data_IF_529335191590
#
_entry.id   IF_529335191590
#
_cell.length_a   1.000
_cell.length_b   1.000
_cell.length_c   1.000
_cell.angle_alpha   90.00
_cell.angle_beta   90.00
_cell.angle_gamma   90.00
#
_symmetry.space_group_name_H-M   'P 1'
#
loop_
_entity.id
_entity.type
_entity.pdbx_description
1 polymer ?
#
# COMPACT_ATOMS: atom_id res chain seq x y z
N UNK A 1 -22.82 -15.42 -16.05
CA UNK A 1 -24.11 -16.58 -16.06
C UNK A 1 -25.59 -15.79 -15.82
N UNK A 2 -27.13 -15.70 -16.70
CA UNK A 2 -28.12 -15.53 -16.13
C UNK A 2 -28.67 -16.59 -14.73
N UNK A 3 -28.71 -15.39 -13.69
CA UNK A 3 -29.67 -16.22 -12.66
C UNK A 3 -30.69 -14.86 -12.56
N UNK A 4 -31.73 -15.33 -12.76
CA UNK A 4 -33.41 -14.87 -12.73
C UNK A 4 -33.46 -14.27 -11.26
N UNK A 5 -33.74 -13.06 -10.57
CA UNK A 5 -33.95 -12.40 -9.77
C UNK A 5 -35.37 -13.08 -9.63
N UNK A 6 -35.70 -13.83 -8.54
CA UNK A 6 -37.12 -14.35 -8.46
C UNK A 6 -37.71 -12.37 -8.03
N UNK A 7 -38.55 -11.39 -8.65
CA UNK A 7 -38.88 -10.70 -8.58
C UNK A 7 -40.43 -10.67 -7.81
N UNK A 8 -40.37 -10.46 -6.12
CA UNK A 8 -40.99 -10.85 -4.97
C UNK A 8 -41.47 -9.67 -5.84
N UNK A 9 -43.25 -10.27 -5.98
CA UNK A 9 -44.21 -9.51 -6.02
C UNK A 9 -45.08 -9.44 -4.51
N UNK A 10 -44.41 -8.18 -3.73
CA UNK A 10 -45.57 -7.92 -2.64
C UNK A 10 -46.31 -7.38 -2.98
N UNK A 11 -47.75 -8.31 -3.53
CA UNK A 11 -49.06 -7.79 -3.12
C UNK A 11 -48.80 -7.08 -2.31
N UNK A 12 -49.22 -5.79 -2.31
CA UNK A 12 -49.62 -5.01 -0.75
C UNK A 12 -50.83 -5.96 -0.35
N UNK A 13 -50.78 -6.73 0.67
CA UNK A 13 -52.41 -7.19 1.04
C UNK A 13 -52.48 -5.89 1.79
N UNK A 14 -52.91 -4.71 1.25
CA UNK A 14 -54.45 -4.00 1.68
C UNK A 14 -55.56 -4.56 2.85
N UNK A 15 -55.15 -4.85 3.83
CA UNK A 15 -56.22 -4.82 5.13
C UNK A 15 -57.57 -3.88 4.76
N UNK A 16 -58.47 -4.15 3.30
CA UNK A 16 -59.45 -3.74 3.01
C UNK A 16 -60.10 -4.64 4.47
N UNK A 17 -60.91 -3.98 5.29
CA UNK A 17 -61.65 -4.56 6.24
C UNK A 17 -63.03 -5.04 5.52
N UNK A 18 -62.71 -6.57 4.24
CA UNK A 18 -63.66 -7.06 3.99
C UNK A 18 -65.34 -6.89 4.45
N UNK A 19 -66.38 -6.67 4.39
CA UNK A 19 -66.63 -6.30 5.20
C UNK A 19 -67.82 -7.86 5.71
N UNK A 20 -68.16 -7.56 6.49
CA UNK A 20 -69.09 -9.18 7.12
C UNK A 20 -70.08 -9.38 6.18
N UNK A 21 -70.75 -10.43 6.23
CA UNK A 21 -71.63 -10.54 5.07
C UNK A 21 -73.23 -10.01 5.91
N UNK A 22 -73.52 -9.51 6.44
CA UNK A 22 -74.76 -8.90 7.06
C UNK A 22 -74.10 -7.36 8.15
N UNK A 23 -74.43 -6.12 7.89
CA UNK A 23 -74.48 -5.17 8.66
C UNK A 23 -76.09 -5.10 9.88
N UNK A 24 -75.57 -4.63 11.06
CA UNK A 24 -76.59 -4.38 12.41
C UNK A 24 -77.18 -3.14 12.34
N UNK A 25 -78.47 -2.47 12.44
CA UNK A 25 -78.39 -1.70 12.63
C UNK A 25 -79.31 -1.34 14.88
N UNK A 26 -78.30 -0.60 14.98
CA UNK A 26 -78.73 -0.76 16.42
C UNK A 26 -80.21 -0.18 17.25
N UNK A 27 -80.54 -0.88 18.08
CA UNK A 27 -81.81 -0.38 18.44
C UNK A 27 -82.86 -2.25 17.77
N UNK A 28 -82.22 -2.50 16.56
CA UNK A 28 -83.38 -3.44 15.57
C UNK A 28 -82.58 -4.79 16.21
N UNK A 29 -83.94 -5.50 16.36
CA UNK A 29 -84.06 -7.23 16.37
C UNK A 29 -83.09 -7.55 14.90
N UNK A 30 -81.69 -8.67 15.01
CA UNK A 30 -81.11 -9.32 14.52
C UNK A 30 -81.49 -10.66 14.69
N UNK A 31 -81.35 -10.93 13.23
CA UNK A 31 -82.01 -12.82 12.63
C UNK A 31 -80.71 -13.50 13.15
N UNK A 32 -81.19 -14.26 13.94
CA UNK A 32 -79.87 -15.44 14.69
C UNK A 32 -79.18 -15.79 13.43
N UNK A 33 -79.80 -16.26 12.21
CA UNK A 33 -79.29 -16.63 11.26
C UNK A 33 -78.19 -16.09 10.36
N UNK A 34 -78.11 -14.72 10.69
CA UNK A 34 -77.36 -13.58 10.00
C UNK A 34 -76.19 -13.00 10.86
N UNK A 35 -76.28 -13.09 12.22
CA UNK A 35 -75.58 -13.08 13.00
C UNK A 35 -74.70 -14.25 13.12
N UNK A 36 -75.01 -15.47 13.20
CA UNK A 36 -74.08 -16.67 13.03
C UNK A 36 -73.53 -16.75 11.36
N UNK A 37 -74.14 -16.45 10.84
CA UNK A 37 -73.65 -16.38 9.43
C UNK A 37 -71.90 -15.58 9.12
N UNK A 38 -72.01 -14.38 9.78
CA UNK A 38 -71.20 -13.24 10.15
C UNK A 38 -70.18 -14.21 11.18
N UNK A 39 -70.62 -14.73 12.52
CA UNK A 39 -69.49 -15.39 12.96
C UNK A 39 -68.46 -16.26 11.97
N UNK A 40 -69.69 -17.41 11.13
CA UNK A 40 -68.70 -18.36 10.62
C UNK A 40 -67.83 -17.58 9.54
N UNK A 41 -68.67 -16.64 8.59
CA UNK A 41 -67.10 -16.04 7.78
C UNK A 41 -66.11 -15.44 8.63
N UNK A 42 -66.23 -14.52 9.82
CA UNK A 42 -65.08 -14.41 10.51
C UNK A 42 -64.43 -15.58 10.90
N UNK A 43 -64.63 -16.67 11.11
CA UNK A 43 -64.36 -18.35 11.46
C UNK A 43 -63.37 -18.52 10.47
N UNK A 44 -64.05 -18.69 9.44
CA UNK A 44 -63.58 -19.50 8.05
C UNK A 44 -62.22 -18.22 7.40
N UNK A 45 -62.77 -16.89 7.36
CA UNK A 45 -61.26 -16.12 7.13
C UNK A 45 -60.77 -15.99 8.71
N UNK A 46 -60.52 -16.37 10.26
CA UNK A 46 -59.18 -16.55 10.62
C UNK A 46 -58.58 -17.76 10.46
N UNK A 47 -59.21 -19.13 9.97
CA UNK A 47 -58.81 -20.38 9.63
C UNK A 47 -57.62 -19.76 8.06
N UNK A 48 -58.03 -19.26 7.03
CA UNK A 48 -57.51 -19.01 5.96
C UNK A 48 -56.40 -18.52 6.44
N UNK A 49 -56.92 -17.05 7.19
CA UNK A 49 -55.59 -16.36 7.50
C UNK A 49 -54.15 -17.16 8.44
N UNK A 50 -54.50 -17.92 9.34
CA UNK A 50 -53.71 -19.09 9.86
C UNK A 50 -52.84 -19.68 8.63
N UNK A 51 -53.84 -20.71 8.15
CA UNK A 51 -52.93 -21.09 6.47
C UNK A 51 -52.12 -20.07 6.36
N UNK A 52 -52.74 -19.30 5.52
CA UNK A 52 -51.23 -18.35 5.23
C UNK A 52 -50.28 -18.24 5.71
N UNK A 53 -50.60 -17.43 7.16
CA UNK A 53 -49.55 -17.32 8.36
C UNK A 53 -48.39 -18.85 7.56
N UNK A 54 -48.78 -19.59 8.18
CA UNK A 54 -47.96 -21.19 8.03
C UNK A 54 -47.08 -21.23 6.97
N UNK A 55 -47.90 -20.85 5.76
CA UNK A 55 -46.95 -21.07 4.58
C UNK A 55 -46.35 -19.96 5.18
N UNK A 56 -46.57 -19.11 4.91
CA UNK A 56 -45.29 -17.82 4.78
C UNK A 56 -44.25 -18.46 5.77
N UNK A 57 -44.44 -18.62 7.00
CA UNK A 57 -43.27 -19.27 7.96
C UNK A 57 -42.71 -20.61 7.62
N UNK A 58 -43.37 -21.38 6.37
CA UNK A 58 -42.49 -22.17 6.22
C UNK A 58 -41.51 -22.01 5.18
N UNK A 59 -41.77 -20.91 4.42
CA UNK A 59 -41.04 -20.26 3.54
C UNK A 59 -40.17 -19.62 3.73
N UNK A 60 -40.59 -18.65 5.05
CA UNK A 60 -39.46 -18.03 5.64
C UNK A 60 -37.83 -19.22 5.98
N UNK A 61 -38.89 -20.29 6.74
CA UNK A 61 -37.74 -21.58 7.10
C UNK A 61 -36.83 -22.23 6.49
N UNK A 62 -37.62 -21.74 4.68
CA UNK A 62 -37.12 -22.81 3.89
C UNK A 62 -35.76 -22.06 3.48
N UNK A 63 -36.14 -20.27 3.26
CA UNK A 63 -34.87 -19.49 3.19
C UNK A 63 -34.04 -18.93 4.00
N UNK A 64 -34.26 -19.45 5.24
CA UNK A 64 -33.40 -19.42 6.26
C UNK A 64 -32.71 -20.78 6.30
N UNK A 65 -33.46 -21.84 6.14
CA UNK A 65 -32.22 -23.24 5.91
C UNK A 65 -31.34 -23.08 4.90
N UNK A 66 -31.77 -22.44 4.00
CA UNK A 66 -31.42 -21.99 2.09
C UNK A 66 -29.88 -21.53 2.60
N UNK A 67 -30.04 -20.46 3.48
CA UNK A 67 -29.08 -19.35 3.63
C UNK A 67 -28.32 -19.99 4.62
N UNK A 68 -28.85 -20.24 5.54
CA UNK A 68 -27.95 -20.81 6.52
C UNK A 68 -26.71 -22.16 6.08
N UNK A 69 -25.38 -22.12 5.90
CA UNK A 69 -24.90 -23.32 5.55
C UNK A 69 -24.32 -22.48 3.70
N UNK A 70 -24.70 -21.01 3.43
CA UNK A 70 -24.03 -20.96 2.29
C UNK A 70 -22.39 -20.07 2.51
N UNK A 71 -22.01 -20.72 2.00
CA UNK A 71 -20.31 -19.98 1.12
C UNK A 71 -20.48 -18.69 1.76
N UNK A 72 -21.10 -17.54 1.37
CA UNK A 72 -21.80 -16.20 1.64
C UNK A 72 -21.98 -16.10 3.44
N UNK A 73 -22.70 -17.12 3.93
CA UNK A 73 -23.05 -16.40 5.25
C UNK A 73 -21.26 -16.55 5.88
N UNK A 74 -20.45 -16.99 6.10
CA UNK A 74 -18.89 -16.42 6.45
C UNK A 74 -18.42 -15.12 6.27
N UNK A 75 -18.86 -14.48 5.00
CA UNK A 75 -18.58 -13.39 4.57
C UNK A 75 -19.14 -11.91 5.52
N UNK A 76 -18.09 -11.34 5.94
CA UNK A 76 -18.12 -10.13 6.91
C UNK A 76 -17.96 -8.57 5.82
N UNK A 77 -18.89 -8.24 5.39
CA UNK A 77 -18.91 -7.11 4.26
C UNK A 77 -18.17 -7.90 2.91
N UNK A 78 -18.38 -9.09 2.64
CA UNK A 78 -17.67 -9.22 1.11
C UNK A 78 -16.55 -9.61 1.43
N UNK A 79 -16.26 -10.01 2.97
CA UNK A 79 -14.58 -10.06 2.98
C UNK A 79 -14.41 -11.36 4.00
N UNK A 80 -13.45 -12.13 3.73
CA UNK A 80 -13.37 -13.42 4.79
C UNK A 80 -12.16 -12.97 6.20
N UNK A 81 -13.12 -12.56 7.37
CA UNK A 81 -12.03 -12.20 8.59
C UNK A 81 -11.60 -13.63 9.12
N UNK A 82 -10.39 -13.93 9.24
CA UNK A 82 -10.08 -14.83 10.55
C UNK A 82 -8.89 -14.59 11.05
N UNK A 83 -9.54 -15.32 12.59
CA UNK A 83 -8.35 -15.15 13.71
C UNK A 83 -7.54 -16.19 13.77
N UNK A 84 -6.12 -15.87 13.73
CA UNK A 84 -4.98 -17.01 13.36
C UNK A 84 -4.07 -16.74 15.20
N UNK A 85 -4.04 -18.04 15.73
CA UNK A 85 -3.03 -18.56 16.61
C UNK A 85 -2.08 -19.03 16.30
N UNK A 86 -0.79 -18.73 16.10
CA UNK A 86 0.54 -19.12 15.99
C UNK A 86 1.41 -19.50 16.89
N UNK A 87 0.73 -19.25 18.15
CA UNK A 87 1.67 -19.35 19.36
C UNK A 87 2.21 -20.84 19.45
N UNK A 88 1.84 -21.64 19.15
CA UNK A 88 2.25 -22.86 19.29
C UNK A 88 1.84 -23.97 17.99
N UNK A 89 1.43 -23.08 17.16
CA UNK A 89 1.39 -23.76 15.12
C UNK A 89 1.63 -22.40 14.49
N UNK A 90 3.19 -22.28 14.68
CA UNK A 90 3.14 -21.26 13.59
C UNK A 90 3.03 -21.69 11.92
N UNK A 91 2.17 -22.80 11.78
CA UNK A 91 1.92 -23.02 10.40
C UNK A 91 0.62 -22.52 10.02
N UNK A 92 -0.31 -22.06 11.47
CA UNK A 92 -1.37 -21.60 11.02
C UNK A 92 -2.06 -20.76 10.06
N UNK A 93 -1.25 -19.65 9.61
CA UNK A 93 -1.76 -18.66 8.56
C UNK A 93 -1.45 -19.51 7.67
N UNK A 94 -0.98 -20.05 6.78
CA UNK A 94 -0.58 -20.66 6.06
C UNK A 94 -1.72 -21.48 5.70
N UNK A 95 -2.43 -22.45 6.75
CA UNK A 95 -3.45 -23.40 6.84
C UNK A 95 -4.53 -22.52 6.35
N UNK A 96 -4.98 -21.59 7.50
CA UNK A 96 -5.30 -20.35 6.82
C UNK A 96 -6.15 -19.83 5.51
N UNK A 97 -4.78 -19.14 5.42
CA UNK A 97 -4.90 -18.97 3.51
C UNK A 97 -5.31 -20.39 2.55
N UNK A 98 -4.55 -21.38 2.91
CA UNK A 98 -5.35 -22.39 2.06
C UNK A 98 -7.11 -23.01 2.10
N UNK A 99 -7.01 -22.85 3.33
CA UNK A 99 -8.97 -23.17 3.76
C UNK A 99 -9.78 -21.94 2.83
N UNK A 100 -9.19 -20.64 2.79
CA UNK A 100 -9.97 -19.83 2.06
C UNK A 100 -9.43 -18.98 1.31
N UNK A 101 -8.37 -19.94 0.37
CA UNK A 101 -8.18 -19.33 -1.13
C UNK A 101 -8.31 -19.01 -2.48
N UNK A 102 -9.85 -19.79 -1.78
CA UNK A 102 -11.20 -19.07 -2.91
C UNK A 102 -11.69 -17.91 -3.23
N UNK A 103 -11.57 -16.96 -1.97
CA UNK A 103 -12.07 -15.98 -1.65
C UNK A 103 -11.10 -14.66 -2.22
N UNK A 104 -12.22 -13.47 -2.56
CA UNK A 104 -11.37 -12.48 -3.44
C UNK A 104 -10.41 -11.92 -2.22
N UNK A 105 -10.85 -11.36 -1.21
CA UNK A 105 -10.61 -10.32 0.02
C UNK A 105 -10.15 -11.64 1.41
N UNK A 106 -9.35 -11.40 1.53
CA UNK A 106 -8.72 -12.49 3.02
C UNK A 106 -8.43 -11.29 3.73
N UNK A 107 -8.78 -10.95 5.21
CA UNK A 107 -8.03 -10.71 6.11
C UNK A 107 -8.01 -11.45 7.73
N UNK A 108 -6.33 -11.56 8.23
CA UNK A 108 -5.75 -12.28 8.77
C UNK A 108 -5.43 -11.56 10.33
N UNK A 109 -6.08 -11.91 11.25
CA UNK A 109 -5.61 -11.30 12.23
C UNK A 109 -5.06 -11.96 13.08
N UNK A 110 -3.66 -12.06 13.58
CA UNK A 110 -2.49 -12.54 13.87
C UNK A 110 -1.90 -12.59 15.22
N UNK A 111 -1.80 -13.88 15.81
CA UNK A 111 -1.27 -13.76 17.70
C UNK A 111 -0.10 -14.55 17.34
N UNK A 112 1.16 -14.64 17.69
CA UNK A 112 2.00 -15.39 18.25
C UNK A 112 3.22 -15.45 16.66
N UNK A 113 4.28 -16.09 16.21
CA UNK A 113 5.23 -15.99 15.61
C UNK A 113 4.00 -17.18 14.21
N UNK A 114 4.06 -16.49 13.02
CA UNK A 114 3.21 -16.93 11.83
C UNK A 114 4.46 -17.29 10.98
N UNK A 115 4.82 -18.63 10.41
CA UNK A 115 5.04 -18.63 9.14
C UNK A 115 4.60 -17.86 7.89
N UNK A 116 5.72 -17.39 7.09
CA UNK A 116 5.27 -16.60 5.59
C UNK A 116 5.04 -17.61 4.68
N UNK A 117 5.18 -17.38 3.23
CA UNK A 117 5.42 -18.18 2.20
C UNK A 117 4.38 -18.69 2.17
N UNK A 118 2.69 -17.92 2.17
CA UNK A 118 1.65 -18.77 2.72
C UNK A 118 1.11 -19.34 1.47
N UNK A 119 1.88 -19.35 0.54
CA UNK A 119 0.90 -19.66 -1.08
C UNK A 119 1.73 -21.02 -1.57
N UNK A 120 2.58 -21.65 -0.60
CA UNK A 120 3.41 -23.12 -1.42
C UNK A 120 2.29 -24.24 -0.24
N UNK A 121 2.19 -24.91 -0.80
CA UNK A 121 1.26 -25.91 -0.15
C UNK A 121 2.12 -27.00 1.05
N UNK A 122 1.96 -26.80 2.09
CA UNK A 122 2.50 -27.65 3.52
C UNK A 122 3.09 -29.12 2.66
N UNK A 123 4.03 -29.45 2.60
CA UNK A 123 4.19 -31.20 2.44
C UNK A 123 3.86 -31.76 1.21
N UNK A 124 3.67 -30.48 0.32
CA UNK A 124 3.55 -31.16 -1.21
C UNK A 124 4.54 -30.45 -2.06
N UNK A 125 5.90 -30.55 -2.18
CA UNK A 125 6.81 -30.45 -3.27
C UNK A 125 6.98 -29.98 -4.29
N UNK A 126 5.88 -30.90 -4.71
CA UNK A 126 5.17 -30.92 -6.43
C UNK A 126 4.37 -29.89 -7.10
N UNK A 127 3.56 -29.28 -6.01
CA UNK A 127 2.17 -28.44 -6.82
C UNK A 127 2.85 -27.00 -6.22
N UNK A 128 3.84 -26.84 -6.42
CA UNK A 128 4.30 -25.48 -6.28
C UNK A 128 3.22 -24.00 -5.26
N UNK A 129 3.31 -22.69 -5.14
CA UNK A 129 2.54 -22.03 -4.49
C UNK A 129 1.17 -21.79 -5.58
N UNK A 130 0.37 -21.35 -4.92
CA UNK A 130 -1.17 -20.75 -5.65
C UNK A 130 -0.89 -19.61 -5.19
N UNK A 131 -0.71 -18.82 -5.92
CA UNK A 131 -1.00 -17.09 -6.63
C UNK A 131 -2.31 -16.80 -6.71
N UNK A 132 -3.59 -16.46 -6.56
CA UNK A 132 -4.77 -16.16 -7.03
C UNK A 132 -4.70 -14.66 -7.80
N UNK A 133 -5.25 -14.51 -8.92
CA UNK A 133 -4.98 -13.48 -9.67
C UNK A 133 -6.45 -12.58 -8.92
N UNK A 134 -6.16 -11.32 -8.84
CA UNK A 134 -7.08 -10.24 -8.22
C UNK A 134 -7.04 -10.16 -6.85
N UNK A 135 -6.51 -11.53 -5.73
CA UNK A 135 -7.08 -11.51 -4.47
C UNK A 135 -6.41 -10.53 -3.65
N UNK A 136 -7.04 -9.96 -2.44
CA UNK A 136 -6.57 -8.86 -1.52
C UNK A 136 -6.20 -9.80 -0.29
N UNK A 137 -5.16 -9.53 0.28
CA UNK A 137 -5.06 -10.16 1.81
C UNK A 137 -4.33 -8.80 2.68
N UNK A 138 -5.11 -9.26 3.87
CA UNK A 138 -4.99 -7.97 5.03
C UNK A 138 -4.52 -9.16 6.26
N UNK A 139 -2.92 -8.37 6.36
CA UNK A 139 -2.22 -9.12 7.73
C UNK A 139 -2.51 -7.70 8.99
N UNK A 140 -2.94 -8.63 10.06
CA UNK A 140 -2.78 -7.40 11.01
C UNK A 140 -2.39 -8.35 12.40
N UNK A 141 -1.93 -7.57 13.59
CA UNK A 141 -1.75 -8.29 14.16
C UNK A 141 -3.14 -8.02 15.27
N UNK A 142 -3.59 -9.15 16.26
CA UNK A 142 -4.29 -8.89 17.51
C UNK A 142 -3.69 -7.91 18.55
N UNK A 143 -2.84 -7.82 18.85
CA UNK A 143 -2.19 -6.61 20.12
C UNK A 143 -1.53 -5.91 18.81
N UNK A 144 -1.74 -4.45 18.87
CA UNK A 144 -0.71 -3.48 18.20
C UNK A 144 0.32 -3.34 19.42
N UNK A 145 0.50 -3.55 20.45
CA UNK A 145 1.62 -3.36 21.12
C UNK A 145 2.20 -4.48 21.58
N UNK A 146 2.13 -5.63 21.26
CA UNK A 146 2.46 -6.97 21.31
C UNK A 146 2.44 -7.65 19.70
N UNK A 147 2.86 -7.01 18.99
CA UNK A 147 3.05 -7.32 17.55
C UNK A 147 3.60 -8.59 17.30
N UNK A 148 2.35 -9.44 16.52
CA UNK A 148 2.78 -10.54 16.13
C UNK A 148 3.69 -10.65 14.85
N UNK A 149 4.41 -11.71 14.63
CA UNK A 149 5.30 -11.38 13.73
C UNK A 149 5.23 -12.61 12.34
N UNK A 150 5.81 -12.48 11.39
CA UNK A 150 5.86 -13.32 10.22
C UNK A 150 7.16 -13.44 10.06
N UNK A 151 7.52 -14.84 10.20
CA UNK A 151 9.02 -15.76 10.10
C UNK A 151 8.91 -16.76 9.04
N UNK A 152 10.06 -16.88 8.69
CA UNK A 152 10.46 -17.82 7.31
C UNK A 152 9.72 -18.85 7.52
N UNK A 153 9.24 -19.51 7.12
CA UNK A 153 8.41 -20.72 6.78
C UNK A 153 10.04 -22.03 6.63
N UNK A 154 9.30 -22.60 7.54
CA UNK A 154 10.26 -23.60 7.95
C UNK A 154 10.83 -25.12 6.81
N UNK A 155 9.83 -24.73 5.64
CA UNK A 155 9.95 -25.65 4.42
C UNK A 155 10.89 -24.86 3.57
N UNK A 156 10.41 -23.58 3.35
CA UNK A 156 10.77 -23.07 2.02
C UNK A 156 12.17 -21.77 2.29
N UNK A 157 12.35 -22.06 3.89
CA UNK A 157 13.17 -21.02 3.94
C UNK A 157 12.92 -19.40 4.40
N UNK A 158 11.77 -18.85 3.62
CA UNK A 158 11.02 -17.11 3.34
C UNK A 158 10.05 -17.41 3.88
N UNK A 159 9.84 -16.01 4.09
CA UNK A 159 8.97 -15.09 4.73
C UNK A 159 7.52 -14.51 3.71
N UNK A 160 8.37 -14.37 2.30
CA UNK A 160 7.82 -14.18 1.13
C UNK A 160 5.68 -13.86 1.05
N UNK A 161 5.53 -12.63 1.15
CA UNK A 161 4.41 -11.99 0.66
C UNK A 161 4.13 -11.63 -0.35
N UNK A 162 3.38 -12.10 -1.58
CA UNK A 162 2.81 -10.98 -2.62
C UNK A 162 1.56 -10.35 -2.58
N UNK A 163 1.59 -9.43 -3.04
CA UNK A 163 0.49 -8.55 -3.95
C UNK A 163 1.25 -8.21 -5.51
N UNK A 164 -0.12 -9.69 -6.45
CA UNK A 164 0.46 -9.83 -7.94
C UNK A 164 -0.89 -10.02 -8.22
N UNK A 165 -0.80 -9.73 -9.62
CA UNK A 165 -1.60 -9.57 -11.03
C UNK A 165 -2.62 -8.99 -10.21
N UNK A 166 -2.58 -7.44 -10.46
CA UNK A 166 -3.60 -6.65 -9.61
C UNK A 166 -4.50 -7.04 -8.53
N UNK A 167 -4.04 -7.97 -7.65
CA UNK A 167 -4.02 -8.31 -5.84
C UNK A 167 -3.39 -7.19 -5.40
N UNK A 168 -4.19 -7.63 -4.49
CA UNK A 168 -3.90 -6.19 -2.54
C UNK A 168 -3.20 -7.27 -1.71
N UNK A 169 -1.80 -6.43 -1.15
CA UNK A 169 -1.21 -7.02 -0.23
C UNK A 169 -1.29 -6.02 1.23
N UNK A 170 -1.83 -5.95 2.44
CA UNK A 170 -2.29 -4.38 3.27
C UNK A 170 -1.47 -5.52 4.46
N UNK A 171 -0.23 -4.87 4.68
CA UNK A 171 0.42 -5.24 6.06
C UNK A 171 0.16 -4.41 7.32
N UNK A 172 -0.15 -4.27 8.24
CA UNK A 172 -0.24 -3.34 9.78
C UNK A 172 -0.06 -4.25 11.05
N UNK A 173 0.72 -3.19 11.87
CA UNK A 173 0.94 -3.71 13.32
C UNK A 173 1.68 -5.15 13.34
N UNK A 174 2.70 -5.53 12.25
CA UNK A 174 3.22 -6.93 12.74
C UNK A 174 4.71 -6.70 12.23
N UNK A 175 5.79 -7.33 12.80
CA UNK A 175 6.81 -7.79 12.61
C UNK A 175 7.40 -8.67 11.40
N UNK A 176 8.17 -8.39 10.80
CA UNK A 176 8.07 -9.46 9.50
C UNK A 176 9.88 -9.79 9.83
N UNK A 177 10.70 -10.99 9.60
CA UNK A 177 11.89 -11.32 10.06
C UNK A 177 12.23 -12.23 8.39
N UNK A 178 13.33 -11.85 7.20
CA UNK A 178 13.28 -12.06 6.34
C UNK A 178 14.26 -13.66 6.58
N UNK A 179 13.79 -14.36 5.23
CA UNK A 179 15.11 -15.45 5.45
C UNK A 179 16.93 -14.92 4.82
N UNK A 180 17.84 -15.32 4.94
CA UNK A 180 19.16 -14.65 4.91
C UNK A 180 19.06 -14.26 3.47
N UNK A 181 18.96 -14.90 2.39
CA UNK A 181 19.13 -14.05 1.19
C UNK A 181 17.32 -13.90 0.75
N UNK A 182 16.56 -13.47 1.01
CA UNK A 182 15.05 -13.64 0.38
C UNK A 182 15.27 -12.42 -0.59
N UNK A 183 14.50 -12.54 -1.76
CA UNK A 183 14.10 -11.62 -2.47
C UNK A 183 12.87 -11.33 -2.85
N UNK A 184 12.84 -10.00 -1.53
CA UNK A 184 11.44 -9.55 -1.89
C UNK A 184 10.38 -10.78 -0.51
N UNK A 185 10.93 -10.56 0.51
CA UNK A 185 10.03 -11.10 1.80
C UNK A 185 8.36 -10.57 1.80
N UNK A 186 8.49 -8.86 1.61
CA UNK A 186 7.19 -8.19 1.18
C UNK A 186 7.30 -7.92 -0.59
N UNK A 187 6.50 -8.13 -1.10
CA UNK A 187 6.53 -8.32 -2.98
C UNK A 187 5.25 -7.52 -3.38
N UNK A 188 5.57 -6.63 -3.97
CA UNK A 188 4.32 -5.97 -4.91
C UNK A 188 5.07 -5.96 -5.84
N UNK A 189 4.03 -6.59 -7.20
CA UNK A 189 4.17 -6.79 -8.59
C UNK A 189 3.16 -6.92 -9.38
N UNK A 190 3.38 -6.53 -11.05
CA UNK A 190 2.30 -6.70 -12.27
C UNK A 190 0.97 -6.34 -11.29
N UNK A 191 0.75 -4.69 -11.15
CA UNK A 191 -0.23 -3.76 -11.18
C UNK A 191 -0.87 -4.43 -9.67
N UNK A 192 -0.18 -5.00 -8.48
CA UNK A 192 -0.02 -5.23 -7.54
C UNK A 192 -0.67 -4.09 -6.52
N UNK A 193 -1.46 -4.14 -5.54
CA UNK A 193 -1.11 -2.86 -4.76
C UNK A 193 -1.00 -2.87 -3.47
N UNK A 194 -0.83 -2.19 -2.32
CA UNK A 194 -1.23 -2.04 -0.85
C UNK A 194 -0.38 -1.11 -0.14
N UNK A 195 -0.64 -1.81 1.41
CA UNK A 195 0.41 -0.85 2.37
C UNK A 195 0.96 -1.68 3.42
N UNK A 196 2.13 -1.03 3.87
CA UNK A 196 2.77 -1.70 5.09
C UNK A 196 2.69 -0.09 5.87
N UNK A 197 1.79 -0.68 7.26
CA UNK A 197 1.81 0.13 8.22
C UNK A 197 2.32 0.03 9.58
N UNK A 198 2.91 0.57 10.14
CA UNK A 198 3.27 0.40 11.77
C UNK A 198 4.17 -1.15 11.72
N UNK A 199 4.98 -1.19 10.67
CA UNK A 199 5.77 -2.78 10.53
C UNK A 199 6.79 -2.59 11.02
N UNK A 200 7.81 -3.52 11.64
CA UNK A 200 9.01 -3.67 11.46
C UNK A 200 9.73 -4.59 10.29
N UNK A 201 10.81 -4.86 9.76
CA UNK A 201 11.19 -5.18 8.70
C UNK A 201 12.61 -5.98 9.12
N UNK A 202 12.78 -7.20 9.69
CA UNK A 202 14.37 -7.35 10.33
C UNK A 202 14.73 -8.60 9.72
N UNK A 203 15.84 -7.94 8.55
CA UNK A 203 16.43 -8.73 7.74
C UNK A 203 17.75 -10.15 8.56
N UNK A 204 17.31 -11.12 8.21
CA UNK A 204 17.87 -12.49 8.88
C UNK A 204 19.66 -12.71 7.91
N UNK A 205 19.97 -11.79 7.47
CA UNK A 205 21.13 -11.70 6.59
C UNK A 205 21.88 -10.27 5.95
N UNK A 206 22.90 -10.11 5.13
CA UNK A 206 23.12 -9.05 4.55
C UNK A 206 22.87 -9.38 3.07
N UNK A 207 22.86 -10.71 2.82
CA UNK A 207 21.82 -10.26 1.38
C UNK A 207 20.15 -10.40 1.37
N UNK A 208 19.50 -10.36 2.11
CA UNK A 208 18.27 -9.81 1.93
C UNK A 208 18.07 -8.38 1.27
N UNK A 209 16.77 -8.83 0.07
CA UNK A 209 16.33 -7.53 -0.04
C UNK A 209 14.45 -7.04 0.41
N UNK A 210 13.90 -7.23 1.39
CA UNK A 210 13.11 -7.39 2.11
C UNK A 210 11.74 -6.75 1.56
N UNK A 211 11.55 -5.86 0.79
CA UNK A 211 11.04 -5.23 0.29
C UNK A 211 11.13 -4.88 -0.99
N UNK A 212 10.58 -5.24 -2.54
CA UNK A 212 10.32 -5.35 -3.73
C UNK A 212 9.13 -4.75 -4.39
N UNK A 213 9.27 -3.50 -4.83
CA UNK A 213 8.29 -3.21 -5.37
C UNK A 213 8.31 -2.86 -7.22
N UNK A 214 7.52 -3.40 -8.20
CA UNK A 214 8.28 -3.80 -9.86
C UNK A 214 6.88 -3.81 -10.73
N UNK A 215 6.87 -3.48 -11.57
CA UNK A 215 5.94 -3.80 -13.08
C UNK A 215 4.60 -2.78 -12.67
N UNK A 216 4.94 -1.77 -12.78
CA UNK A 216 3.65 -0.81 -12.43
C UNK A 216 3.25 -0.96 -11.14
N UNK A 217 3.26 -1.75 -9.86
CA UNK A 217 2.83 -1.84 -8.64
C UNK A 217 3.24 -0.78 -7.52
N UNK A 218 1.83 -0.80 -6.95
CA UNK A 218 1.57 0.79 -5.88
C UNK A 218 1.60 0.32 -4.41
N UNK A 219 2.44 1.06 -3.85
CA UNK A 219 2.57 0.77 -2.07
C UNK A 219 2.78 2.05 -1.59
N UNK A 220 2.10 1.77 -0.23
CA UNK A 220 1.79 2.72 0.34
C UNK A 220 2.77 2.51 1.68
N UNK A 221 3.82 3.06 2.55
CA UNK A 221 4.30 3.25 3.58
C UNK A 221 3.99 3.79 4.68
N UNK A 222 3.49 3.77 5.69
CA UNK A 222 3.42 4.57 6.79
C UNK A 222 3.73 4.11 8.20
N UNK A 223 5.03 4.39 8.66
CA UNK A 223 5.46 3.84 10.39
C UNK A 223 6.41 2.90 9.82
N UNK A 224 7.60 2.66 9.01
CA UNK A 224 7.96 1.67 8.68
C UNK A 224 9.41 1.70 8.94
N UNK A 225 9.77 0.55 9.47
CA UNK A 225 11.35 0.23 10.19
C UNK A 225 12.17 -1.13 8.94
N UNK A 226 13.07 -0.73 8.84
CA UNK A 226 13.67 -1.39 8.10
C UNK A 226 14.98 -2.03 8.50
N UNK A 227 15.58 -3.12 8.59
CA UNK A 227 16.98 -3.32 9.44
C UNK A 227 18.01 -4.61 8.97
N UNK A 228 19.12 -4.48 8.74
CA UNK A 228 19.83 -5.16 8.04
C UNK A 228 20.21 -5.93 7.03
N UNK A 229 18.86 -5.06 5.95
CA UNK A 229 19.49 -5.66 4.49
C UNK A 229 20.42 -5.11 3.86
N UNK A 230 20.68 -5.84 2.67
CA UNK A 230 21.46 -5.55 1.63
C UNK A 230 21.12 -4.68 1.07
N UNK A 231 19.67 -4.25 0.49
CA UNK A 231 18.95 -3.30 -0.51
C UNK A 231 17.11 -3.23 0.60
N UNK A 232 17.30 -2.01 1.42
CA UNK A 232 15.92 -2.10 2.40
C UNK A 232 15.45 -1.76 1.56
N UNK A 233 15.08 -1.01 0.22
CA UNK A 233 13.61 -0.98 -0.54
C UNK A 233 14.47 -1.50 -1.87
N UNK A 234 13.68 -1.87 -3.39
CA UNK A 234 13.63 -2.04 -4.35
C UNK A 234 12.87 -1.89 -5.20
N UNK A 235 12.52 -0.80 -5.87
CA UNK A 235 12.09 -0.68 -6.73
C UNK A 235 12.15 -0.48 -8.12
N UNK A 236 11.42 -0.67 -9.29
CA UNK A 236 11.40 -1.09 -10.83
C UNK A 236 10.58 -0.92 -11.72
N UNK A 237 10.53 -0.48 -12.90
CA UNK A 237 9.84 -1.20 -14.22
C UNK A 237 8.33 -0.19 -14.25
N UNK A 238 7.95 1.14 -13.50
CA UNK A 238 6.99 2.01 -13.36
C UNK A 238 6.10 1.85 -12.21
N UNK A 239 7.00 1.19 -11.22
CA UNK A 239 6.01 1.16 -9.92
C UNK A 239 6.15 2.57 -9.08
N UNK A 240 5.37 2.71 -8.37
CA UNK A 240 4.85 3.67 -7.54
C UNK A 240 4.56 3.45 -6.15
N UNK A 241 5.83 4.21 -5.38
CA UNK A 241 5.97 4.48 -3.58
C UNK A 241 5.15 5.66 -3.60
N UNK A 242 4.90 5.54 -2.00
CA UNK A 242 4.18 6.47 -1.16
C UNK A 242 4.37 6.93 -0.04
N UNK A 243 5.65 7.44 0.56
CA UNK A 243 5.77 7.45 2.45
C UNK A 243 4.67 8.33 2.38
N UNK A 244 3.69 8.07 3.22
CA UNK A 244 3.01 8.70 4.06
C UNK A 244 3.00 9.11 5.74
N UNK A 245 3.63 8.28 5.84
CA UNK A 245 4.33 8.31 7.64
C UNK A 245 6.10 8.28 7.51
N UNK A 246 6.50 8.25 8.84
CA UNK A 246 8.02 8.10 8.84
C UNK A 246 8.23 6.89 7.96
N UNK A 247 9.52 6.53 7.93
CA UNK A 247 10.14 5.16 7.30
C UNK A 247 11.48 5.32 7.44
N UNK A 248 11.68 4.34 8.45
CA UNK A 248 13.56 4.16 8.47
C UNK A 248 14.10 2.99 8.09
N UNK A 249 15.36 3.66 6.67
CA UNK A 249 15.75 2.05 6.79
C UNK A 249 17.39 2.15 6.88
N UNK A 250 17.68 0.54 7.61
CA UNK A 250 19.00 0.77 8.20
C UNK A 250 19.54 -0.34 7.20
N UNK A 251 20.23 -0.22 6.16
CA UNK A 251 20.42 -1.05 5.34
C UNK A 251 22.51 -1.07 4.42
N UNK A 252 22.46 -2.20 3.67
CA UNK A 252 23.85 -1.69 2.99
C UNK A 252 23.83 -0.81 2.14
N UNK A 253 22.74 -0.94 1.36
CA UNK A 253 22.05 0.06 0.34
C UNK A 253 20.91 0.60 0.62
N UNK A 254 20.61 1.97 1.04
CA UNK A 254 19.59 2.06 1.30
C UNK A 254 17.78 1.95 0.18
N UNK A 255 17.64 3.29 -0.32
CA UNK A 255 16.73 2.88 -1.20
C UNK A 255 16.97 2.90 -3.02
N UNK A 256 16.84 1.47 -3.61
CA UNK A 256 17.41 1.35 -5.24
C UNK A 256 16.09 1.46 -6.23
N UNK A 257 16.06 2.56 -6.70
CA UNK A 257 14.98 2.81 -7.50
C UNK A 257 15.25 3.28 -9.43
N UNK A 258 14.73 2.14 -9.95
CA UNK A 258 15.19 2.05 -11.73
C UNK A 258 14.02 2.01 -12.62
N UNK A 259 14.34 2.76 -13.64
CA UNK A 259 13.26 2.32 -14.93
C UNK A 259 11.84 2.94 -14.56
N UNK A 260 11.51 4.45 -14.71
CA UNK A 260 10.53 5.42 -14.32
C UNK A 260 9.71 5.16 -13.08
N UNK A 261 10.61 4.76 -11.75
CA UNK A 261 9.80 4.56 -11.06
C UNK A 261 8.84 6.13 -10.42
N UNK A 262 8.17 6.30 -9.79
CA UNK A 262 7.81 7.67 -9.15
C UNK A 262 7.45 7.10 -7.76
N UNK A 263 7.99 8.37 -7.07
CA UNK A 263 8.25 8.52 -5.60
C UNK A 263 6.95 10.13 -4.97
N UNK A 264 6.36 9.29 -4.21
CA UNK A 264 5.66 11.09 -3.39
C UNK A 264 6.03 10.95 -1.90
N UNK A 265 6.41 11.79 -1.79
CA UNK A 265 7.25 11.69 -0.15
C UNK A 265 5.79 12.84 0.44
N UNK A 266 5.37 12.43 1.53
CA UNK A 266 4.44 12.80 2.12
C UNK A 266 4.94 13.23 3.89
N UNK A 267 5.30 11.77 4.41
CA UNK A 267 6.05 11.68 5.55
C UNK A 267 7.70 11.94 4.98
N UNK A 268 8.40 11.79 6.71
CA UNK A 268 9.53 12.02 7.08
C UNK A 268 10.90 10.32 6.56
N UNK A 269 11.46 10.54 5.48
CA UNK A 269 12.39 9.33 5.05
C UNK A 269 13.81 9.81 5.54
N UNK A 270 13.93 8.59 6.37
CA UNK A 270 15.10 8.69 7.12
C UNK A 270 16.28 7.33 6.61
N UNK A 271 17.25 7.10 5.94
CA UNK A 271 18.31 6.43 5.19
C UNK A 271 18.97 6.34 5.50
N UNK A 272 20.07 5.26 6.33
CA UNK A 272 21.09 4.90 7.06
C UNK A 272 21.89 3.89 5.98
N UNK A 273 22.72 3.99 4.93
CA UNK A 273 23.61 2.87 4.42
C UNK A 273 25.04 3.22 5.15
N UNK A 274 24.82 1.74 5.75
CA UNK A 274 26.37 0.75 6.33
C UNK A 274 27.45 1.26 5.84
N UNK A 275 27.85 0.90 4.01
CA UNK A 275 28.43 1.30 3.27
C UNK A 275 28.45 1.07 1.48
N UNK A 276 27.06 1.53 1.56
CA UNK A 276 26.90 1.77 -0.15
C UNK A 276 26.03 2.99 0.08
N UNK A 277 25.06 2.78 -1.07
CA UNK A 277 23.98 4.25 -1.67
C UNK A 277 23.29 4.23 -0.54
N UNK A 278 22.92 5.38 -0.10
CA UNK A 278 22.10 5.44 0.55
C UNK A 278 20.33 5.48 0.15
N UNK A 279 20.42 6.27 -1.27
CA UNK A 279 19.75 6.52 -2.61
C UNK A 279 20.18 6.56 -3.86
N UNK A 280 19.66 5.43 -4.32
CA UNK A 280 20.15 5.49 -6.12
C UNK A 280 19.02 5.73 -6.87
N UNK A 281 19.30 6.35 -7.95
CA UNK A 281 17.96 6.63 -8.86
C UNK A 281 18.53 6.75 -9.91
N UNK A 282 18.05 5.52 -11.22
CA UNK A 282 18.34 5.65 -12.54
C UNK A 282 17.38 5.44 -13.55
N UNK A 283 17.24 5.87 -14.38
CA UNK A 283 16.63 5.83 -15.85
C UNK A 283 15.07 6.45 -15.51
N UNK A 284 15.14 7.23 -15.20
CA UNK A 284 13.94 8.30 -15.47
C UNK A 284 12.94 8.41 -14.31
N UNK A 285 13.48 8.05 -13.23
CA UNK A 285 13.21 8.11 -11.43
C UNK A 285 12.55 9.52 -11.36
N UNK A 286 11.65 9.61 -10.68
CA UNK A 286 10.89 10.91 -9.98
C UNK A 286 10.44 10.70 -8.69
N UNK A 287 11.42 11.60 -7.64
CA UNK A 287 11.29 11.66 -6.19
C UNK A 287 10.77 12.94 -6.38
N UNK A 288 9.43 13.15 -5.33
CA UNK A 288 8.35 14.82 -4.75
C UNK A 288 8.26 14.47 -3.56
N UNK A 289 8.75 14.84 -3.23
CA UNK A 289 8.65 15.74 -1.83
C UNK A 289 6.96 16.46 -2.09
N UNK A 290 6.14 16.36 -1.32
CA UNK A 290 4.93 17.21 -1.09
C UNK A 290 4.81 19.02 -0.78
N UNK A 291 6.15 18.82 0.04
CA UNK A 291 6.27 20.32 1.06
C UNK A 291 7.60 20.40 1.00
N UNK A 292 8.27 22.11 1.31
CA UNK A 292 9.58 22.38 1.61
C UNK A 292 10.49 21.90 3.15
N UNK A 293 9.70 21.98 3.90
CA UNK A 293 9.67 21.76 5.39
C UNK A 293 9.85 20.16 5.58
N UNK A 294 9.46 19.06 4.84
CA UNK A 294 9.97 17.88 4.78
C UNK A 294 10.67 17.00 4.73
N UNK A 295 11.37 16.91 5.72
CA UNK A 295 12.66 16.17 5.70
C UNK A 295 13.27 14.62 5.05
N UNK A 296 14.30 14.64 4.33
CA UNK A 296 14.34 13.66 3.19
C UNK A 296 16.51 13.37 4.31
N UNK A 297 16.38 12.74 5.30
CA UNK A 297 17.26 12.32 6.19
C UNK A 297 18.40 10.96 5.46
N UNK A 298 19.32 11.20 4.87
CA UNK A 298 20.39 10.24 4.41
C UNK A 298 21.88 10.43 5.03
N UNK A 299 22.33 9.23 5.16
CA UNK A 299 23.85 8.93 5.64
C UNK A 299 24.23 7.93 4.53
N UNK A 300 25.40 8.45 4.20
CA UNK A 300 25.65 7.31 2.83
C UNK A 300 25.73 8.51 1.42
N UNK A 301 25.98 7.93 0.25
CA UNK A 301 26.21 8.09 -1.32
C UNK A 301 24.58 8.82 -1.63
N UNK A 302 24.32 9.47 -1.81
CA UNK A 302 23.32 9.92 -3.00
C UNK A 302 23.89 10.05 -4.63
N UNK A 303 22.92 8.87 -5.23
CA UNK A 303 23.70 8.62 -6.77
C UNK A 303 22.41 8.46 -7.95
N UNK A 304 22.20 10.27 -8.67
CA UNK A 304 21.65 10.09 -9.78
C UNK A 304 22.07 10.16 -10.88
N UNK A 305 21.33 9.06 -11.81
CA UNK A 305 21.75 8.96 -13.17
C UNK A 305 20.34 8.87 -14.38
N UNK A 306 21.34 8.56 -15.65
CA UNK A 306 20.23 8.74 -16.48
C UNK A 306 18.81 9.43 -16.55
N UNK A 307 18.61 10.30 -16.50
CA UNK A 307 17.38 11.58 -16.83
C UNK A 307 16.24 11.19 -15.18
N UNK A 308 16.85 10.99 -14.03
CA UNK A 308 16.19 11.00 -13.20
C UNK A 308 16.68 12.43 -12.39
N UNK A 309 15.07 12.57 -11.33
CA UNK A 309 15.17 13.57 -10.37
C UNK A 309 14.45 13.55 -9.26
N UNK A 310 15.32 14.05 -8.74
CA UNK A 310 14.82 14.31 -7.30
C UNK A 310 14.39 15.47 -7.06
N UNK A 311 13.13 15.96 -5.90
CA UNK A 311 12.90 17.00 -5.48
C UNK A 311 12.82 16.71 -3.78
N UNK A 312 13.46 16.80 -3.03
CA UNK A 312 13.67 17.20 -1.90
C UNK A 312 12.86 18.19 -1.19
N UNK A 313 11.84 18.60 0.16
CA UNK A 313 11.09 19.20 0.55
C UNK A 313 12.68 19.76 1.68
N UNK A 314 13.16 19.24 2.58
CA UNK A 314 14.90 19.63 2.97
C UNK A 314 15.28 18.66 3.04
N UNK A 315 16.74 18.59 2.66
CA UNK A 315 17.39 17.67 2.47
C UNK A 315 19.12 17.89 3.77
N UNK A 316 18.94 16.65 4.36
CA UNK A 316 19.96 16.59 5.36
C UNK A 316 21.16 15.18 4.86
N UNK A 317 22.32 15.49 4.25
CA UNK A 317 23.03 14.48 3.43
C UNK A 317 24.20 14.82 4.41
N UNK A 318 24.39 13.42 5.37
CA UNK A 318 25.55 12.74 5.88
C UNK A 318 26.55 12.10 4.81
N UNK A 319 26.93 12.43 3.71
CA UNK A 319 27.49 12.00 2.23
C UNK A 319 27.62 12.79 1.10
N UNK A 320 28.19 12.40 0.24
CA UNK A 320 28.47 12.81 -1.26
C UNK A 320 26.75 12.79 -1.87
N UNK A 321 27.17 13.42 -2.65
CA UNK A 321 25.67 14.04 -4.17
C UNK A 321 26.27 13.47 -4.96
N UNK A 322 25.97 12.54 -6.17
CA UNK A 322 26.64 12.63 -7.38
C UNK A 322 25.36 12.53 -8.40
N UNK A 323 25.31 13.25 -9.30
CA UNK A 323 24.47 13.50 -9.95
C UNK A 323 25.02 13.89 -11.77
N UNK A 324 24.56 12.47 -12.37
CA UNK A 324 25.05 12.60 -13.46
C UNK A 324 23.71 12.51 -15.05
N UNK A 325 23.88 13.26 -15.71
CA UNK A 325 22.47 13.53 -16.96
C UNK A 325 21.12 13.28 -15.82
N UNK A 326 20.79 14.45 -14.70
CA UNK A 326 19.83 14.20 -13.96
C UNK A 326 19.74 15.61 -13.24
N UNK A 327 19.06 15.60 -12.36
CA UNK A 327 18.54 16.83 -11.65
C UNK A 327 18.48 16.55 -10.39
N UNK A 328 18.80 17.52 -9.79
CA UNK A 328 18.40 17.55 -7.77
C UNK A 328 17.86 19.14 -7.63
N UNK A 329 16.73 19.69 -7.05
CA UNK A 329 15.94 20.65 -6.24
C UNK A 329 15.69 19.72 -4.94
N UNK A 330 15.90 21.78 -4.48
CA UNK A 330 16.07 21.41 -2.70
C UNK A 330 14.97 22.44 -2.34
N UNK A 331 13.51 22.49 -1.97
CA UNK A 331 12.86 23.26 -1.92
C UNK A 331 13.02 24.29 -0.39
N UNK A 332 13.24 23.71 0.57
CA UNK A 332 13.69 23.81 2.31
C UNK A 332 15.08 24.14 1.98
N UNK A 333 15.73 23.80 2.89
CA UNK A 333 17.33 23.79 3.48
C UNK A 333 17.90 22.90 3.29
N UNK A 334 19.16 22.71 2.56
CA UNK A 334 19.99 21.45 2.18
C UNK A 334 21.33 21.31 3.46
N UNK A 335 21.14 20.37 4.33
CA UNK A 335 22.67 20.42 5.11
C UNK A 335 23.10 19.07 4.55
N UNK A 336 24.43 19.19 4.29
CA UNK A 336 25.58 18.74 3.35
C UNK A 336 26.67 18.47 3.85
N UNK A 337 27.35 17.53 3.95
CA UNK A 337 28.44 17.00 4.50
C UNK A 337 29.58 17.00 3.89
N UNK A 338 29.34 16.06 2.67
CA UNK A 338 29.63 16.08 1.71
C UNK A 338 30.27 16.49 0.28
N UNK A 339 30.77 15.87 -0.66
CA UNK A 339 30.98 16.80 -1.68
C UNK A 339 30.21 17.03 -3.10
N UNK A 340 29.38 17.30 -3.79
CA UNK A 340 28.69 17.15 -4.97
C UNK A 340 29.85 17.29 -6.26
N UNK A 341 29.24 16.23 -6.97
CA UNK A 341 29.32 16.21 -8.56
C UNK A 341 28.10 16.25 -9.12
N UNK A 342 27.97 17.16 -10.47
CA UNK A 342 27.34 17.28 -11.80
C UNK A 342 27.90 17.14 -12.42
N UNK A 343 27.69 15.99 -13.56
CA UNK A 343 28.00 16.23 -14.84
C UNK A 343 27.01 15.82 -15.60
N UNK A 344 26.73 16.93 -16.73
CA UNK A 344 25.28 17.38 -17.56
C UNK A 344 24.16 17.25 -16.92
N UNK A 345 24.41 18.03 -15.51
CA UNK A 345 23.49 18.32 -14.62
C UNK A 345 23.16 19.37 -14.21
N UNK A 346 21.88 19.35 -13.22
CA UNK A 346 21.25 20.85 -12.36
C UNK A 346 21.10 20.36 -11.26
N UNK A 347 21.82 21.64 -10.46
CA UNK A 347 21.19 21.26 -9.07
C UNK A 347 20.51 22.84 -8.72
N UNK A 348 19.61 22.89 -7.74
CA UNK A 348 18.93 23.87 -7.66
C UNK A 348 18.74 23.88 -5.96
N UNK A 349 19.35 24.73 -4.88
CA UNK A 349 19.18 24.64 -3.73
C UNK A 349 18.00 26.78 -3.75
N UNK A 350 16.67 25.74 -2.91
CA UNK A 350 15.79 27.35 -3.41
C UNK A 350 15.55 28.23 -1.90
N UNK A 351 16.27 27.35 -0.75
CA UNK A 351 16.41 28.29 0.93
C UNK A 351 18.00 28.20 1.06
N UNK A 352 18.28 27.83 0.52
CA UNK A 352 20.15 27.91 0.62
C UNK A 352 20.72 26.27 1.03
N UNK A 353 22.42 26.44 1.39
CA UNK A 353 22.78 24.93 1.84
C UNK A 353 23.81 25.33 3.13
N UNK A 354 24.06 24.42 3.66
CA UNK A 354 25.21 25.21 4.28
C UNK A 354 26.65 23.92 4.50
N UNK A 355 26.51 23.39 2.95
CA UNK A 355 28.12 23.46 2.39
C UNK A 355 28.77 24.74 1.72
N UNK A 356 29.68 23.94 1.79
CA UNK A 356 31.14 24.95 1.60
C UNK A 356 30.66 25.29 -0.16
N UNK A 357 30.97 26.17 -0.83
CA UNK A 357 30.63 26.56 -1.97
C UNK A 357 31.75 25.45 -3.10
N UNK A 358 33.18 25.02 -2.52
CA UNK A 358 33.99 24.50 -3.07
C UNK A 358 34.28 23.37 -2.54
N UNK A 359 32.85 22.65 -2.52
CA UNK A 359 32.18 21.42 -2.21
C UNK A 359 31.72 20.65 -3.52
N UNK A 360 31.07 22.04 -4.51
CA UNK A 360 30.40 21.61 -5.50
C UNK A 360 31.73 21.68 -6.99
N UNK A 361 31.06 20.30 -7.44
CA UNK A 361 32.15 20.32 -8.80
C UNK A 361 31.20 20.22 -9.94
N UNK A 362 31.91 20.52 -11.49
CA UNK A 362 30.42 20.44 -12.36
C UNK A 362 31.70 20.39 -13.43
N UNK A 363 30.95 19.77 -14.56
CA UNK A 363 31.38 18.93 -15.92
C UNK A 363 30.33 18.75 -16.66
N UNK A 364 30.84 19.17 -17.96
CA UNK A 364 29.67 19.18 -19.20
C UNK A 364 28.94 20.66 -18.93
N UNK A 365 27.70 19.96 -19.36
CA UNK A 365 27.15 21.20 -19.22
C UNK A 365 26.09 21.34 -18.10
N UNK A 366 26.35 21.53 -16.49
CA UNK A 366 25.93 21.83 -15.50
C UNK A 366 25.54 22.88 -15.32
N UNK A 367 24.68 22.81 -14.06
CA UNK A 367 24.33 24.30 -14.11
C UNK A 367 23.82 23.85 -12.28
N UNK A 368 24.33 24.92 -11.91
CA UNK A 368 24.21 25.10 -9.96
C UNK A 368 23.38 26.43 -9.85
N UNK A 369 22.40 26.68 -9.02
CA UNK A 369 21.73 27.46 -8.14
C UNK A 369 21.95 27.01 -6.94
N UNK A 370 22.30 28.05 -6.25
CA UNK A 370 22.33 28.26 -4.91
C UNK A 370 21.60 29.47 -4.03
N UNK A 371 20.38 29.70 -3.53
CA UNK A 371 20.20 31.08 -3.00
C UNK A 371 21.02 31.91 -2.20
N UNK A 372 21.02 33.05 -2.64
CA UNK A 372 22.53 33.83 -2.40
C UNK A 372 23.81 33.54 -3.20
N UNK A 373 24.06 32.36 -3.56
CA UNK A 373 24.81 32.58 -4.11
C UNK A 373 25.07 33.46 -5.71
N UNK A 374 26.17 33.70 -6.21
CA UNK A 374 26.70 34.15 -7.91
C UNK A 374 27.88 33.91 -8.04
N UNK A 375 27.91 33.11 -9.19
CA UNK A 375 29.47 32.96 -9.93
C UNK A 375 29.62 34.14 -10.28
N UNK A 376 29.34 35.32 -10.69
CA UNK A 376 29.37 36.08 -11.02
C UNK A 376 28.60 37.58 -10.99
N UNK A 377 29.16 38.49 -9.47
CA UNK A 377 28.44 39.65 -9.35
C UNK A 377 28.06 41.03 -9.58
N UNK A 378 29.16 40.76 -11.16
CA UNK A 378 29.12 42.57 -11.95
C UNK A 378 30.44 43.16 -11.64
N UNK A 379 30.79 42.32 -10.61
CA UNK A 379 32.38 42.79 -10.14
C UNK A 379 33.50 42.18 -9.89
N UNK A 380 33.19 40.70 -9.55
CA UNK A 380 34.05 39.60 -9.14
C UNK A 380 33.18 37.90 -9.26
N UNK A 381 34.66 37.41 -9.67
CA UNK A 381 34.12 35.97 -9.86
C UNK A 381 34.70 35.03 -9.26
N UNK A 382 33.34 34.44 -8.27
CA UNK A 382 33.93 33.17 -7.60
C UNK A 382 34.48 31.97 -8.37
N UNK A 383 35.86 31.66 -7.80
CA UNK A 383 37.02 31.03 -8.73
C UNK A 383 36.80 29.57 -7.32
N UNK A 384 35.71 29.64 -6.35
CA UNK A 384 35.78 28.37 -5.41
C UNK A 384 35.61 27.25 -6.47
N UNK A 385 34.48 27.27 -6.92
CA UNK A 385 33.77 25.58 -7.60
C UNK A 385 34.28 26.22 -9.62
N UNK A 386 34.08 25.10 -9.89
CA UNK A 386 34.14 25.18 -11.79
C UNK A 386 32.52 25.35 -12.05
N UNK A 387 31.67 25.59 -11.43
CA UNK A 387 30.38 25.82 -11.47
C UNK A 387 29.93 26.49 -11.88
N UNK A 388 28.94 27.01 -12.80
CA UNK A 388 28.32 28.45 -13.35
C UNK A 388 26.89 28.14 -12.77
N UNK A 389 26.08 29.13 -12.55
CA UNK A 389 24.57 29.42 -12.77
C UNK A 389 23.97 30.01 -13.76
N UNK A 390 22.63 29.82 -14.22
CA UNK A 390 21.91 29.55 -15.01
C UNK A 390 21.95 31.30 -15.81
N UNK A 391 22.49 32.32 -15.42
CA UNK A 391 22.58 33.42 -15.74
C UNK A 391 23.85 33.54 -16.48
N UNK A 392 24.65 32.53 -16.01
CA UNK A 392 26.11 33.13 -17.01
C UNK A 392 25.76 32.04 -18.36
N UNK A 393 25.13 30.98 -18.06
CA UNK A 393 25.34 29.98 -19.10
C UNK A 393 24.51 31.15 -20.72
N UNK A 394 22.94 31.54 -19.97
CA UNK A 394 22.44 32.40 -20.72
C UNK A 394 23.26 33.41 -21.42
N UNK A 395 24.36 33.97 -20.87
CA UNK A 395 25.31 35.22 -21.20
C UNK A 395 25.89 34.57 -22.25
N UNK A 396 26.44 33.32 -22.12
CA UNK A 396 27.31 32.76 -22.43
C UNK A 396 27.13 32.21 -24.28
N UNK A 397 25.74 31.86 -23.95
CA UNK A 397 24.84 31.25 -25.10
C UNK A 397 24.46 32.43 -26.09
N UNK A 398 24.16 33.84 -25.01
CA UNK A 398 23.72 34.87 -26.31
C UNK A 398 24.99 35.29 -27.38
N UNK A 399 26.18 35.51 -26.87
CA UNK A 399 27.09 36.00 -27.05
C UNK A 399 27.94 35.03 -28.25
N UNK A 400 27.91 33.84 -27.65
CA UNK A 400 28.42 32.89 -28.80
C UNK A 400 27.33 33.24 -30.40
N UNK A 401 26.10 33.04 -29.82
CA UNK A 401 24.65 32.82 -31.24
C UNK A 401 24.82 33.78 -31.73
N UNK A 402 25.15 35.02 -31.26
CA UNK A 402 25.65 36.78 -31.76
C UNK A 402 26.73 36.93 -32.48
N UNK A 403 27.95 35.86 -32.37
CA UNK A 403 29.21 35.67 -33.01
C UNK A 403 29.64 34.69 -34.20
N UNK A 404 28.07 34.13 -34.12
CA UNK A 404 28.01 33.15 -35.93
C UNK A 404 26.87 34.13 -36.58
#
# INVERSE_FOLDING_TARGET
MKRLLPLLVLAPVFANAEQVPHTFIAGTPAKAANVNANFTHVNDKATLNSTSIATIEAKLTTIESAANGSPLDILVNGEIDVEVDCTDQPEALQLAYHQHVNYRTLNFTLTGNCYGDIYDYRDDTDNGGIQVSDQTIGINSADPENRASIIPNDQTGKAFLIAGQGGGLYLSDVNVTTGENEYGAVFFSRNGHGSITNVTINAAGTGSIPVVVQEGAQVYFSNVEINGAQIGIFARNNSTIRFLGETTVNSTEGIVLRTGVSVNQQGTVTINSGSGQALYLNGGVNWISSYAGLPLNLTGTVHLENGSYLNAGTLNLAGDLNVFDSSVKVDGEASMSGNTWLDNSTATFNSGTDAEIYSFSCHGLSTLEISGWQKFDGTTVDTSTNCVNKDIWNSLLSTHLNSI
#
